data_IF_562055647337
#
_entry.id   IF_562055647337
#
_cell.length_a   1.000
_cell.length_b   1.000
_cell.length_c   1.000
_cell.angle_alpha   90.00
_cell.angle_beta   90.00
_cell.angle_gamma   90.00
#
_symmetry.space_group_name_H-M   'P 1'
#
loop_
_entity.id
_entity.type
_entity.pdbx_description
1 polymer ?
#
# COMPACT_ATOMS: atom_id res chain seq x y z
N UNK A 1 -5.20 5.28 -19.06
CA UNK A 1 -5.91 5.72 -17.90
C UNK A 1 -5.03 6.69 -17.28
N UNK A 2 -3.65 6.83 -17.27
CA UNK A 2 -2.78 7.80 -17.33
C UNK A 2 -3.58 9.31 -17.50
N UNK A 3 -4.50 9.33 -19.04
CA UNK A 3 -4.98 10.06 -19.45
C UNK A 3 -5.94 10.65 -18.46
N UNK A 4 -6.75 10.05 -17.95
CA UNK A 4 -8.15 10.72 -17.02
C UNK A 4 -7.58 11.81 -15.76
N UNK A 5 -6.65 11.32 -15.10
CA UNK A 5 -5.95 12.02 -14.36
C UNK A 5 -4.97 13.39 -14.45
N UNK A 6 -4.18 13.12 -15.80
CA UNK A 6 -3.35 14.25 -16.14
C UNK A 6 -3.85 14.99 -16.85
N UNK A 7 -4.60 14.34 -17.86
CA UNK A 7 -5.31 15.54 -19.21
C UNK A 7 -6.75 16.26 -18.68
N UNK A 8 -7.54 15.98 -18.45
CA UNK A 8 -8.62 16.70 -17.47
C UNK A 8 -7.62 18.05 -16.78
N UNK A 9 -7.01 17.57 -16.10
CA UNK A 9 -6.40 18.38 -14.87
C UNK A 9 -5.07 19.45 -15.90
N UNK A 10 -4.62 18.79 -17.44
CA UNK A 10 -3.95 20.21 -17.91
C UNK A 10 -4.73 20.70 -19.29
N UNK A 11 -6.45 20.41 -19.52
CA UNK A 11 -6.81 21.20 -20.17
C UNK A 11 -7.80 22.07 -19.16
N UNK A 12 -8.12 21.68 -18.04
CA UNK A 12 -9.21 22.52 -17.41
C UNK A 12 -8.21 23.45 -16.61
N UNK A 13 -7.39 23.24 -16.08
CA UNK A 13 -6.38 24.72 -15.32
C UNK A 13 -5.44 25.00 -15.56
N UNK A 14 -4.61 24.30 -16.41
CA UNK A 14 -3.65 25.27 -17.14
C UNK A 14 -3.98 25.84 -18.55
N UNK A 15 -4.98 25.34 -19.02
CA UNK A 15 -5.49 25.69 -20.32
C UNK A 15 -6.68 26.63 -20.46
N UNK A 16 -7.63 26.28 -19.16
CA UNK A 16 -9.24 26.76 -19.39
C UNK A 16 -8.76 27.74 -18.22
N UNK A 17 -7.83 27.71 -17.32
CA UNK A 17 -7.86 28.70 -15.73
C UNK A 17 -8.90 28.29 -15.30
N UNK A 18 -9.59 26.69 -15.04
CA UNK A 18 -10.75 26.78 -14.26
C UNK A 18 -10.22 26.03 -12.78
N UNK A 19 -10.11 26.69 -11.85
CA UNK A 19 -9.96 26.15 -10.37
C UNK A 19 -10.39 24.54 -10.29
N UNK A 20 -9.04 23.55 -9.48
CA UNK A 20 -9.67 22.06 -9.47
C UNK A 20 -10.79 22.13 -8.77
N UNK A 21 -11.05 20.98 -9.17
CA UNK A 21 -12.20 20.45 -8.03
C UNK A 21 -11.33 19.82 -6.98
N UNK A 22 -11.94 20.66 -5.56
CA UNK A 22 -11.47 20.03 -4.63
C UNK A 22 -11.17 18.22 -4.50
N UNK A 23 -10.33 17.87 -4.98
CA UNK A 23 -10.05 16.30 -4.98
C UNK A 23 -9.14 15.77 -3.92
N UNK A 24 -9.95 14.89 -2.71
CA UNK A 24 -9.23 14.65 -1.46
C UNK A 24 -7.30 14.34 -1.92
N UNK A 25 -7.84 13.21 -2.96
CA UNK A 25 -6.17 12.98 -3.60
C UNK A 25 -5.63 13.82 -4.21
N UNK A 26 -5.88 15.03 -4.64
CA UNK A 26 -4.86 16.06 -4.99
C UNK A 26 -4.13 16.62 -3.54
N UNK A 27 -5.02 16.95 -3.00
CA UNK A 27 -4.65 17.72 -1.99
C UNK A 27 -3.85 16.96 -1.37
N UNK A 28 -3.58 15.81 -0.81
CA UNK A 28 -3.11 14.73 -0.57
C UNK A 28 -2.02 14.99 -1.06
N UNK A 29 -1.77 14.88 -2.09
CA UNK A 29 -0.73 14.40 -3.23
C UNK A 29 0.34 15.69 -3.48
N UNK A 30 -0.48 17.31 -3.20
CA UNK A 30 0.18 18.35 -2.60
C UNK A 30 0.80 18.85 -1.66
N UNK A 31 0.88 18.15 -0.27
CA UNK A 31 1.00 17.88 0.53
C UNK A 31 2.51 17.42 0.90
N UNK A 32 3.49 17.80 0.49
CA UNK A 32 4.60 17.63 0.48
C UNK A 32 5.53 17.14 1.86
N UNK A 33 6.31 15.87 2.07
CA UNK A 33 7.13 15.89 2.90
C UNK A 33 8.72 15.98 2.67
N UNK A 34 10.17 16.46 3.52
CA UNK A 34 10.88 16.54 3.31
C UNK A 34 11.39 15.09 4.06
N UNK A 35 12.19 14.48 3.43
CA UNK A 35 12.93 13.40 3.85
C UNK A 35 14.49 13.30 3.63
N UNK A 36 15.51 13.37 5.01
CA UNK A 36 17.17 13.36 5.34
C UNK A 36 17.36 12.65 3.93
N UNK A 37 18.65 13.29 3.34
CA UNK A 37 19.19 13.17 2.07
C UNK A 37 20.26 11.82 2.52
N UNK A 38 20.56 11.60 3.03
CA UNK A 38 21.21 10.27 4.03
C UNK A 38 20.30 8.97 3.72
N UNK A 39 18.83 9.08 4.37
CA UNK A 39 17.54 8.13 4.39
C UNK A 39 17.21 8.16 2.58
N UNK A 40 17.28 9.35 1.98
CA UNK A 40 16.65 8.89 0.77
C UNK A 40 17.95 8.31 -0.30
N UNK A 41 18.92 8.76 -0.20
CA UNK A 41 20.03 8.18 -1.08
C UNK A 41 20.32 6.78 -0.54
N UNK A 42 19.92 6.46 0.68
CA UNK A 42 20.01 4.74 0.99
C UNK A 42 18.98 4.13 0.54
N UNK A 43 18.06 4.46 0.55
CA UNK A 43 16.39 3.92 0.18
C UNK A 43 16.66 4.08 -1.92
N UNK A 44 16.81 5.08 -2.07
CA UNK A 44 17.28 4.96 -3.36
C UNK A 44 18.11 3.66 -3.93
N UNK A 45 19.61 4.21 -3.88
CA UNK A 45 19.99 2.82 -4.17
C UNK A 45 20.26 1.61 -3.73
N UNK A 46 19.74 1.41 -2.58
CA UNK A 46 19.66 0.01 -1.80
C UNK A 46 18.30 -0.81 -2.19
N UNK A 47 17.20 0.00 -2.92
CA UNK A 47 15.64 -0.68 -3.54
C UNK A 47 15.86 -0.20 -5.26
N UNK A 48 15.93 0.81 -5.29
CA UNK A 48 15.84 1.33 -7.14
C UNK A 48 16.62 0.74 -7.67
N UNK A 49 18.08 0.80 -7.36
CA UNK A 49 19.05 0.84 -7.83
C UNK A 49 19.91 -0.50 -7.95
N UNK A 50 20.31 -1.12 -6.86
CA UNK A 50 21.17 -2.00 -6.41
C UNK A 50 19.94 -3.55 -5.93
N UNK A 51 18.53 -2.84 -5.66
CA UNK A 51 17.95 -3.93 -4.99
C UNK A 51 18.36 -5.14 -4.05
N UNK A 52 19.67 -4.62 -2.88
CA UNK A 52 20.26 -4.86 -1.57
C UNK A 52 19.15 -5.54 -0.71
N UNK A 53 17.96 -5.48 -0.87
CA UNK A 53 16.95 -5.66 -0.04
C UNK A 53 16.10 -7.18 -0.27
N UNK A 54 15.79 -7.16 -1.62
CA UNK A 54 15.93 -8.62 -2.32
C UNK A 54 16.80 -10.03 -2.53
N UNK A 55 17.86 -8.93 -2.35
CA UNK A 55 19.16 -9.81 -2.81
C UNK A 55 19.75 -10.44 -1.26
N UNK A 56 19.11 -9.87 -0.14
CA UNK A 56 19.53 -10.31 1.03
C UNK A 56 21.10 -9.52 1.29
N UNK A 57 21.60 -8.73 0.80
CA UNK A 57 23.01 -7.87 1.38
C UNK A 57 22.89 -6.27 1.73
N UNK A 58 21.67 -6.11 2.06
CA UNK A 58 21.25 -4.28 2.65
C UNK A 58 21.89 -5.05 4.07
N UNK A 59 22.12 -4.06 4.27
CA UNK A 59 22.68 -3.82 5.51
C UNK A 59 21.95 -2.63 6.75
N UNK A 60 21.33 -2.79 7.48
CA UNK A 60 20.63 -1.91 8.44
C UNK A 60 21.03 -1.68 9.58
N UNK A 61 21.52 -0.86 10.15
CA UNK A 61 21.71 -1.08 11.91
C UNK A 61 22.94 -2.03 12.44
N UNK A 62 23.63 -2.43 11.23
CA UNK A 62 25.27 -3.00 11.21
C UNK A 62 24.63 -4.66 11.57
N UNK A 63 23.14 -4.81 10.84
CA UNK A 63 23.25 -6.12 10.36
C UNK A 63 22.89 -6.18 8.94
N UNK A 64 22.78 -7.34 8.17
CA UNK A 64 22.01 -7.89 7.09
C UNK A 64 21.11 -8.15 7.27
N UNK A 65 19.89 -7.54 6.49
CA UNK A 65 18.68 -8.30 6.41
C UNK A 65 18.35 -9.05 5.49
N UNK A 66 17.47 -10.17 6.05
CA UNK A 66 16.60 -10.64 4.76
C UNK A 66 15.29 -10.88 4.84
N UNK A 67 14.32 -10.45 3.78
CA UNK A 67 12.79 -10.89 3.77
C UNK A 67 12.80 -12.56 4.56
N UNK A 68 13.72 -13.17 4.13
CA UNK A 68 13.01 -14.60 4.86
C UNK A 68 12.86 -14.37 5.91
N UNK A 69 13.53 -13.63 7.08
CA UNK A 69 13.72 -13.65 8.65
C UNK A 69 11.99 -13.38 8.51
N UNK A 70 11.43 -12.37 7.95
CA UNK A 70 9.50 -12.29 8.26
C UNK A 70 9.06 -13.97 8.20
N UNK A 71 9.11 -14.44 9.31
CA UNK A 71 7.92 -15.89 9.79
C UNK A 71 6.38 -15.65 9.98
N UNK A 72 5.84 -14.40 10.25
CA UNK A 72 5.11 -14.29 10.20
C UNK A 72 4.06 -14.28 9.17
N UNK A 73 2.70 -14.24 9.36
CA UNK A 73 2.00 -14.44 8.56
C UNK A 73 1.73 -13.13 8.13
N UNK A 74 1.77 -13.04 5.93
CA UNK A 74 2.03 -11.73 5.64
C UNK A 74 0.66 -11.73 4.77
N UNK A 75 -0.13 -10.25 4.68
CA UNK A 75 -1.21 -10.26 3.85
C UNK A 75 -0.76 -8.95 2.89
N UNK A 76 -0.38 -9.24 1.88
CA UNK A 76 0.15 -8.64 0.34
C UNK A 76 -0.62 -8.32 -0.23
N UNK A 77 -1.12 -6.78 -0.49
CA UNK A 77 -1.61 -6.22 -1.39
C UNK A 77 -0.88 -5.50 -2.70
N UNK A 78 -1.50 -5.56 -3.54
CA UNK A 78 -1.46 -4.83 -5.49
C UNK A 78 -2.58 -4.19 -5.73
N UNK A 79 -2.02 -3.39 -6.64
CA UNK A 79 -3.23 -2.79 -7.78
C UNK A 79 -3.31 -3.06 -8.88
N UNK A 80 -4.20 -3.66 -9.68
CA UNK A 80 -3.95 -4.47 -11.17
C UNK A 80 -3.94 -3.40 -12.30
N UNK A 81 -4.15 -2.00 -12.14
CA UNK A 81 -3.51 -1.01 -13.30
C UNK A 81 -2.51 0.20 -12.26
N UNK A 82 -1.90 -0.62 -11.01
CA UNK A 82 -0.67 -0.23 -10.39
C UNK A 82 0.07 -0.10 -11.42
N UNK A 83 0.85 1.61 -11.60
CA UNK A 83 2.37 2.06 -12.19
C UNK A 83 3.23 2.19 -11.71
N UNK A 84 3.24 2.91 -10.65
CA UNK A 84 3.73 2.87 -8.84
C UNK A 84 4.66 1.69 -8.56
N UNK A 85 3.61 0.78 -7.99
CA UNK A 85 3.73 -0.38 -7.80
C UNK A 85 3.35 -1.88 -7.94
N UNK A 86 3.96 -2.12 -9.37
CA UNK A 86 3.15 -2.98 -10.56
C UNK A 86 3.12 -4.30 -9.73
N UNK A 87 1.56 -5.10 -9.66
CA UNK A 87 1.27 -5.97 -9.32
C UNK A 87 2.11 -6.95 -9.55
N UNK A 88 3.08 -7.59 -10.73
CA UNK A 88 3.96 -8.16 -11.05
C UNK A 88 4.73 -8.24 -10.13
N UNK A 89 5.72 -7.09 -9.68
CA UNK A 89 6.78 -6.37 -9.16
C UNK A 89 6.45 -7.28 -7.13
N UNK A 90 4.98 -6.93 -6.98
CA UNK A 90 4.49 -7.26 -5.57
C UNK A 90 4.54 -8.70 -5.89
N UNK A 91 3.64 -9.06 -6.34
CA UNK A 91 4.05 -10.54 -6.52
C UNK A 91 5.33 -11.48 -6.36
N UNK A 92 5.99 -11.27 -7.49
CA UNK A 92 7.51 -11.86 -7.19
C UNK A 92 8.07 -11.15 -6.17
N UNK A 93 8.10 -10.10 -4.98
CA UNK A 93 8.28 -9.46 -4.40
C UNK A 93 7.71 -10.88 -2.91
N UNK A 94 6.56 -11.50 -3.27
CA UNK A 94 6.17 -11.86 -2.21
C UNK A 94 6.96 -13.29 -2.05
N UNK A 95 7.62 -13.28 -2.72
CA UNK A 95 8.83 -15.30 -2.85
C UNK A 95 9.91 -15.17 -1.33
N UNK A 96 9.60 -13.95 -1.22
CA UNK A 96 11.58 -13.26 -0.53
C UNK A 96 10.93 -13.59 1.37
N UNK A 97 9.61 -13.65 1.35
CA UNK A 97 9.49 -13.58 2.84
C UNK A 97 8.95 -15.29 3.11
N UNK A 98 9.79 -15.53 4.50
CA UNK A 98 9.67 -16.67 5.33
C UNK A 98 8.56 -16.76 5.40
N UNK A 99 7.20 -16.21 5.89
CA UNK A 99 5.75 -16.86 6.40
C UNK A 99 4.81 -16.91 4.97
N UNK A 100 3.61 -17.35 5.42
CA UNK A 100 3.47 -17.59 4.56
C UNK A 100 2.11 -16.27 3.81
N UNK A 101 2.42 -15.96 2.64
CA UNK A 101 1.91 -15.16 2.07
C UNK A 101 0.33 -14.79 1.30
N UNK A 102 -0.65 -13.82 1.84
CA UNK A 102 -1.67 -14.01 1.10
C UNK A 102 -1.65 -12.71 0.06
N UNK A 103 -1.70 -12.98 -0.60
CA UNK A 103 -1.50 -11.72 -2.02
C UNK A 103 -2.95 -11.80 -2.31
N UNK A 104 -3.18 -10.79 -2.57
CA UNK A 104 -4.19 -9.96 -2.87
C UNK A 104 -4.51 -8.77 -4.00
N UNK A 105 -5.10 -9.33 -4.95
CA UNK A 105 -4.65 -8.40 -6.50
C UNK A 105 -6.02 -7.17 -6.18
N UNK A 106 -6.13 -6.05 -5.53
CA UNK A 106 -7.65 -5.17 -6.32
C UNK A 106 -7.28 -4.71 -7.66
N UNK A 107 -8.43 -4.27 -7.70
CA UNK A 107 -8.92 -3.11 -9.18
C UNK A 107 -8.46 -2.17 -8.88
N UNK A 108 -8.60 -1.03 -10.73
CA UNK A 108 -7.88 -0.10 -10.30
C UNK A 108 -6.35 0.47 -10.24
N UNK A 109 -5.88 1.59 -9.94
CA UNK A 109 -4.94 2.30 -9.70
C UNK A 109 -3.96 2.37 -8.29
N UNK A 110 -3.15 2.73 -7.88
CA UNK A 110 -2.45 2.63 -7.08
C UNK A 110 -3.38 3.43 -5.89
N UNK A 111 -3.71 4.57 -5.45
CA UNK A 111 -5.04 5.38 -4.79
C UNK A 111 -6.26 4.35 -4.25
N UNK A 112 -6.43 4.77 -6.12
CA UNK A 112 -8.10 3.83 -6.21
C UNK A 112 -8.37 2.96 -6.27
N UNK A 113 -7.31 1.97 -5.73
CA UNK A 113 -7.77 0.24 -5.39
C UNK A 113 -7.30 -0.14 -4.18
N UNK A 114 -6.24 0.28 -3.69
CA UNK A 114 -6.29 0.38 -1.89
C UNK A 114 -7.15 1.33 -1.07
N UNK A 115 -7.47 2.02 -1.59
CA UNK A 115 -8.52 3.34 -0.57
C UNK A 115 -10.13 3.69 -1.33
N UNK A 116 -10.15 1.66 -1.19
CA UNK A 116 -11.83 1.44 -1.72
C UNK A 116 -12.74 1.05 -0.34
N UNK A 117 -13.63 2.21 0.16
CA UNK A 117 -14.70 1.68 1.52
C UNK A 117 -15.33 0.68 0.68
N UNK A 118 -15.85 -0.17 1.66
CA UNK A 118 -17.11 -1.21 1.10
C UNK A 118 -18.15 -0.50 1.17
N UNK A 119 -18.51 0.28 1.85
CA UNK A 119 -19.94 0.96 1.45
C UNK A 119 -19.93 1.63 -0.10
N UNK A 120 -18.77 1.96 -0.58
CA UNK A 120 -18.94 2.59 -2.02
C UNK A 120 -19.06 1.50 -3.02
N UNK A 121 -18.79 0.26 -2.71
CA UNK A 121 -20.06 -0.81 -3.71
C UNK A 121 -19.18 -0.79 -4.69
N UNK A 122 -17.79 -0.63 -5.07
CA UNK A 122 -17.27 -0.24 -6.27
C UNK A 122 -15.48 -0.93 -6.35
N UNK A 123 -16.01 -1.26 -7.86
CA UNK A 123 -14.44 -2.32 -8.51
C UNK A 123 -14.54 -3.60 -7.93
N UNK A 124 -13.24 -4.32 -7.84
CA UNK A 124 -13.39 -6.18 -7.10
C UNK A 124 -11.71 -6.34 -7.02
N UNK A 125 -11.75 -7.59 -6.41
CA UNK A 125 -10.52 -8.07 -6.07
C UNK A 125 -10.55 -9.42 -6.30
N UNK A 126 -9.44 -9.82 -6.53
CA UNK A 126 -8.38 -11.20 -7.02
C UNK A 126 -8.09 -11.77 -5.62
N UNK A 127 -8.41 -13.16 -5.38
CA UNK A 127 -7.57 -14.11 -4.48
C UNK A 127 -7.36 -15.31 -5.23
N UNK A 128 -6.14 -15.51 -5.03
CA UNK A 128 -5.47 -17.17 -5.95
C UNK A 128 -5.00 -17.89 -4.83
N UNK A 129 -4.59 -18.39 -3.97
CA UNK A 129 -3.72 -19.07 -2.93
C UNK A 129 -2.26 -17.93 -2.82
N UNK A 130 -1.62 -19.10 -2.86
CA UNK A 130 -0.08 -18.42 -2.49
C UNK A 130 0.95 -17.83 -4.06
N UNK A 131 1.71 -16.95 -3.58
CA UNK A 131 2.09 -16.34 -4.68
C UNK A 131 3.35 -17.11 -5.51
N UNK A 132 3.31 -18.33 -6.34
CA UNK A 132 4.24 -18.66 -6.53
C UNK A 132 3.50 -18.88 -8.01
N UNK A 133 4.77 -19.76 -8.70
CA UNK A 133 5.01 -19.98 -10.28
C UNK A 133 4.53 -18.50 -11.21
N UNK A 134 4.12 -18.71 -12.32
CA UNK A 134 3.96 -17.51 -12.73
C UNK A 134 2.31 -16.54 -13.03
N UNK A 135 2.63 -14.97 -12.87
CA UNK A 135 1.59 -14.35 -12.13
C UNK A 135 0.41 -14.25 -13.17
N UNK A 136 0.59 -14.22 -14.44
CA UNK A 136 -0.05 -14.50 -15.39
C UNK A 136 -1.17 -15.84 -15.22
N UNK A 137 -0.54 -17.12 -15.12
CA UNK A 137 -1.09 -17.88 -14.85
C UNK A 137 -2.10 -17.68 -13.36
N UNK A 138 -1.49 -17.58 -12.28
CA UNK A 138 -2.09 -17.02 -11.06
C UNK A 138 -3.22 -16.14 -11.55
N UNK A 139 -3.63 -15.03 -12.14
CA UNK A 139 -4.20 -14.31 -12.27
C UNK A 139 -4.92 -15.11 -12.94
N UNK A 140 -5.03 -15.97 -13.57
CA UNK A 140 -6.21 -16.18 -14.78
C UNK A 140 -6.79 -17.58 -13.92
N UNK A 141 -5.92 -18.00 -12.67
CA UNK A 141 -6.76 -19.42 -12.10
C UNK A 141 -7.44 -17.98 -10.51
N UNK A 142 -6.93 -17.04 -10.47
CA UNK A 142 -7.96 -15.82 -9.06
C UNK A 142 -9.09 -15.83 -9.45
N UNK A 143 -9.84 -16.28 -8.45
CA UNK A 143 -10.96 -16.33 -8.43
C UNK A 143 -11.42 -14.68 -8.32
N UNK A 144 -12.46 -14.18 -9.24
CA UNK A 144 -12.77 -12.56 -8.86
C UNK A 144 -13.85 -12.15 -7.94
N UNK A 145 -13.89 -11.65 -6.85
CA UNK A 145 -14.83 -11.13 -6.19
C UNK A 145 -15.25 -9.46 -6.04
N UNK A 146 -16.35 -8.95 -6.39
CA UNK A 146 -17.04 -8.00 -6.06
C UNK A 146 -16.73 -6.96 -4.93
N UNK A 147 -16.25 -5.61 -5.24
CA UNK A 147 -16.52 -4.56 -4.42
C UNK A 147 -15.15 -4.89 -3.28
N UNK A 148 -15.12 -4.12 -2.24
CA UNK A 148 -13.70 -3.98 -1.45
C UNK A 148 -13.05 -4.77 -0.59
N UNK A 149 -11.67 -4.99 -1.14
CA UNK A 149 -10.71 -5.75 -0.50
C UNK A 149 -10.81 -5.92 0.77
N UNK A 150 -11.34 -4.75 1.65
CA UNK A 150 -11.15 -4.63 2.87
C UNK A 150 -11.83 -5.57 3.64
N UNK A 151 -12.91 -6.13 3.54
CA UNK A 151 -13.75 -6.82 3.92
C UNK A 151 -13.18 -8.16 3.96
N UNK A 152 -12.17 -8.62 2.70
CA UNK A 152 -11.25 -9.79 2.83
C UNK A 152 -10.32 -9.74 3.99
N UNK A 153 -9.18 -8.41 4.05
CA UNK A 153 -8.30 -8.23 4.98
C UNK A 153 -9.02 -8.27 6.45
N UNK A 154 -10.40 -7.68 6.47
CA UNK A 154 -10.43 -7.79 8.00
C UNK A 154 -10.72 -9.36 8.65
N UNK A 155 -11.68 -10.19 7.47
CA UNK A 155 -11.71 -11.35 7.74
C UNK A 155 -10.37 -12.35 8.12
N UNK A 156 -9.14 -11.82 7.42
CA UNK A 156 -8.10 -12.30 7.39
C UNK A 156 -7.28 -12.03 8.70
N UNK A 157 -7.90 -10.85 9.15
CA UNK A 157 -7.08 -10.48 10.58
C UNK A 157 -7.97 -11.55 11.83
N UNK A 158 -9.33 -11.75 11.63
CA UNK A 158 -9.92 -12.64 12.63
C UNK A 158 -9.74 -14.17 12.57
N UNK A 159 -9.46 -14.30 10.98
CA UNK A 159 -8.45 -16.10 10.95
C UNK A 159 -7.25 -15.87 12.24
N UNK A 160 -6.59 -14.56 12.43
CA UNK A 160 -5.32 -14.58 13.00
C UNK A 160 -5.49 -14.37 14.54
N UNK A 161 -6.89 -13.47 14.96
CA UNK A 161 -7.23 -13.61 16.10
C UNK A 161 -8.28 -13.06 16.02
N UNK A 162 -9.21 -13.76 16.69
CA UNK A 162 -11.12 -12.81 16.97
C UNK A 162 -11.23 -12.65 18.24
N UNK A 163 -10.23 -12.94 19.20
CA UNK A 163 -10.68 -12.46 20.52
C UNK A 163 -11.39 -11.24 20.57
N UNK A 164 -12.61 -10.70 21.64
CA UNK A 164 -12.86 -9.23 21.80
C UNK A 164 -12.96 -8.85 23.11
N UNK A 165 -12.29 -8.15 23.32
CA UNK A 165 -12.08 -7.17 24.91
C UNK A 165 -12.68 -6.25 24.86
N UNK A 166 -13.85 -5.47 26.19
CA UNK A 166 -14.30 -3.97 26.14
C UNK A 166 -13.14 -3.04 25.72
N UNK A 167 -13.52 -2.05 25.07
CA UNK A 167 -12.70 -1.25 24.39
C UNK A 167 -11.92 -0.38 25.11
N UNK A 168 -10.63 0.09 25.45
CA UNK A 168 -9.69 0.37 26.45
C UNK A 168 -9.87 1.64 26.62
N UNK A 169 -10.18 1.97 27.60
CA UNK A 169 -10.14 3.47 27.82
C UNK A 169 -8.36 4.41 28.06
N UNK A 170 -8.57 4.95 26.87
CA UNK A 170 -7.33 5.76 26.91
C UNK A 170 -7.09 6.80 27.90
N UNK A 171 -5.54 7.25 27.91
CA UNK A 171 -5.11 8.05 29.18
C UNK A 171 -5.03 7.91 29.96
N UNK A 172 -5.16 6.42 30.75
CA UNK A 172 -5.15 5.55 31.77
C UNK A 172 -3.49 5.24 32.57
N UNK A 173 -2.75 4.54 31.61
CA UNK A 173 -1.26 4.43 31.21
C UNK A 173 -0.02 5.12 31.01
N UNK A 174 -0.90 6.03 29.73
CA UNK A 174 0.26 6.64 28.91
C UNK A 174 -0.56 8.33 28.94
N UNK A 175 0.15 9.60 29.37
CA UNK A 175 -0.59 10.96 29.47
C UNK A 175 -1.04 10.81 27.94
N UNK A 176 -2.17 11.62 27.60
CA UNK A 176 -2.67 11.99 26.03
C UNK A 176 -1.92 13.53 26.32
N UNK A 177 -1.34 13.49 24.98
CA UNK A 177 -0.47 14.47 24.09
C UNK A 177 -1.15 15.67 23.75
N UNK A 178 -2.76 15.00 23.30
CA UNK A 178 -3.53 16.34 22.66
C UNK A 178 -4.88 15.59 21.95
N UNK A 179 -5.52 15.91 20.68
CA UNK A 179 -6.18 15.06 20.11
C UNK A 179 -5.80 14.70 18.64
N UNK A 180 -6.35 13.99 17.88
CA UNK A 180 -5.97 13.29 17.03
C UNK A 180 -6.11 14.64 16.25
N UNK A 181 -6.13 15.10 14.59
CA UNK A 181 -4.77 14.09 13.92
C UNK A 181 -2.76 14.55 14.51
N UNK A 182 -2.96 15.63 15.88
CA UNK A 182 -1.60 15.88 16.52
C UNK A 182 -0.96 17.24 15.44
N UNK A 183 0.10 17.54 15.89
CA UNK A 183 0.83 18.63 15.06
C UNK A 183 1.74 18.50 13.78
N UNK A 184 2.22 17.20 14.10
CA UNK A 184 3.49 16.43 13.24
C UNK A 184 2.61 16.99 11.48
N UNK A 185 1.82 15.84 11.40
CA UNK A 185 0.82 16.19 9.86
C UNK A 185 0.28 17.32 9.99
N UNK A 186 0.21 18.58 10.19
CA UNK A 186 0.08 20.15 10.10
C UNK A 186 1.20 20.90 9.79
N UNK A 187 2.03 20.34 9.71
CA UNK A 187 3.80 21.14 9.01
C UNK A 187 3.70 20.98 7.40
N UNK A 188 4.12 22.17 7.25
CA UNK A 188 4.29 22.95 5.69
C UNK A 188 5.95 22.67 5.39
N UNK A 189 6.16 22.48 4.24
CA UNK A 189 7.49 22.20 3.26
C UNK A 189 7.26 23.96 3.00
#
# INVERSE_FOLDING_TARGET
RSGDLIWPYVINNYMRGKEPLPFDLLYWNSDSTRMAAANHSFYLRNCYLENNLSRGTMELAGRTVSLADITIPVYNLATKEDHIAPALSVFLGSRFFGGDVEYVMAGSGHIAGVVNPPASKKYQYWTGGKPVGDFNAWLAAAHEHPGSWWTHWQHWIETQDNVRVPARKTGKRMKTLGDAPGTYVKVRV
#
